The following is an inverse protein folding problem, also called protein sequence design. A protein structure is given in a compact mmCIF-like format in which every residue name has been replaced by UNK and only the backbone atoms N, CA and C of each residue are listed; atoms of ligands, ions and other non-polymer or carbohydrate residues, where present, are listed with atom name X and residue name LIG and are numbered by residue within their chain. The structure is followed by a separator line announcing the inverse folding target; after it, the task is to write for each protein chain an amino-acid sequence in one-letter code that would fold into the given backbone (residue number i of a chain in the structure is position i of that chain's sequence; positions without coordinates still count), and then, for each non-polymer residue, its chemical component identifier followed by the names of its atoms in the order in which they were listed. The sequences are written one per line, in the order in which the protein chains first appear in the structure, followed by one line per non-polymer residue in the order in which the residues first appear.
data_IF_651780720686
#
_entry.id   IF_651780720686
#
_cell.length_a   1.000
_cell.length_b   1.000
_cell.length_c   1.000
_cell.angle_alpha   90.00
_cell.angle_beta   90.00
_cell.angle_gamma   90.00
#
_symmetry.space_group_name_H-M   'P 1'
#
loop_
_entity.id
_entity.type
_entity.pdbx_description
1 polymer ?
#
# COMPACT_ATOMS: atom_id res chain seq x y z
N UNK A 1 17.01 15.28 1.29
CA UNK A 1 16.75 13.49 1.38
C UNK A 1 15.36 13.33 2.16
N UNK A 2 14.03 13.80 1.76
CA UNK A 2 13.41 13.39 2.97
C UNK A 2 12.56 12.15 2.62
N UNK A 3 12.59 11.91 4.06
CA UNK A 3 11.98 10.22 4.08
C UNK A 3 10.45 10.39 4.18
N UNK A 4 9.69 10.09 3.03
CA UNK A 4 8.19 9.96 3.23
C UNK A 4 8.00 9.10 4.32
N UNK A 5 7.60 8.63 5.10
CA UNK A 5 7.60 7.88 6.16
C UNK A 5 6.55 8.56 7.13
N UNK A 6 5.51 8.23 6.86
CA UNK A 6 4.74 8.31 8.55
C UNK A 6 4.12 7.74 9.54
N UNK A 7 5.18 8.19 10.77
CA UNK A 7 4.76 6.76 11.72
C UNK A 7 4.11 6.98 12.70
N UNK A 8 3.30 6.01 13.02
CA UNK A 8 2.27 5.52 13.96
C UNK A 8 2.85 4.68 14.61
N UNK A 9 2.86 4.39 15.99
CA UNK A 9 2.51 3.83 17.03
C UNK A 9 3.88 2.33 17.14
N UNK A 10 5.07 2.54 16.63
CA UNK A 10 6.29 1.96 16.47
C UNK A 10 6.29 0.73 15.60
N UNK A 11 5.16 0.56 14.57
CA UNK A 11 4.79 0.02 13.76
C UNK A 11 5.04 0.80 12.23
N UNK A 12 5.98 0.62 11.40
CA UNK A 12 6.61 1.74 10.39
C UNK A 12 5.94 0.92 8.98
N UNK A 13 4.65 0.57 8.92
CA UNK A 13 3.57 -0.44 8.14
C UNK A 13 3.42 0.95 7.09
N UNK A 14 3.74 0.51 5.78
CA UNK A 14 3.67 1.15 4.50
C UNK A 14 1.41 1.50 4.31
N UNK A 15 0.89 2.88 4.21
CA UNK A 15 -0.12 3.27 4.19
C UNK A 15 -1.14 2.40 3.59
N UNK A 16 -0.67 2.28 1.87
CA UNK A 16 -1.41 1.14 1.06
C UNK A 16 -1.71 0.02 1.86
N UNK A 17 -0.47 -0.79 2.11
CA UNK A 17 -0.66 -1.99 3.11
C UNK A 17 -1.68 -2.16 4.77
N UNK A 18 -1.78 -1.05 5.06
CA UNK A 18 -2.10 -1.13 6.07
C UNK A 18 -4.18 -1.02 5.96
N UNK A 19 -4.17 -0.16 5.11
CA UNK A 19 -5.74 0.08 4.44
C UNK A 19 -6.08 -1.41 3.69
N UNK A 20 -5.35 -1.84 2.96
CA UNK A 20 -5.87 -2.78 2.57
C UNK A 20 -5.96 -3.83 3.29
N UNK A 21 -5.44 -4.56 4.50
CA UNK A 21 -5.22 -5.57 5.44
C UNK A 21 -6.45 -4.87 6.17
N UNK A 22 -6.90 -3.97 6.55
CA UNK A 22 -8.34 -2.99 7.87
C UNK A 22 -9.53 -3.83 6.51
N UNK A 23 -9.49 -3.60 5.57
CA UNK A 23 -10.84 -3.67 4.49
C UNK A 23 -11.10 -4.50 4.09
N UNK A 24 -9.28 -5.35 3.35
CA UNK A 24 -10.12 -6.81 2.83
C UNK A 24 -9.32 -8.05 2.76
N UNK A 25 -8.05 -7.54 3.00
CA UNK A 25 -7.07 -8.71 3.96
C UNK A 25 -6.45 -9.05 4.67
N UNK A 26 -7.02 -9.24 5.59
CA UNK A 26 -6.79 -9.57 7.27
C UNK A 26 -5.54 -10.01 7.30
N UNK A 27 -4.85 -10.92 6.64
CA UNK A 27 -4.05 -11.96 6.49
C UNK A 27 -2.78 -11.14 6.11
N UNK A 28 -3.18 -9.99 5.16
CA UNK A 28 -1.86 -9.25 3.95
C UNK A 28 -0.23 -9.01 5.31
N UNK A 29 0.70 -9.48 4.90
CA UNK A 29 1.68 -9.53 5.63
C UNK A 29 2.37 -8.68 4.74
N UNK A 30 2.74 -8.78 3.83
CA UNK A 30 3.73 -7.57 2.92
C UNK A 30 2.91 -7.04 1.88
N UNK A 31 3.72 -6.25 1.57
CA UNK A 31 3.66 -4.73 0.11
C UNK A 31 3.76 -5.64 -0.91
N UNK A 32 4.01 -6.79 -1.15
CA UNK A 32 4.84 -7.46 -2.26
C UNK A 32 3.61 -8.36 -2.75
N UNK A 33 2.65 -8.88 -2.14
CA UNK A 33 1.10 -9.39 -2.03
C UNK A 33 0.15 -8.49 -2.98
N UNK A 34 0.32 -7.12 -3.06
CA UNK A 34 -0.17 -6.20 -3.66
C UNK A 34 0.36 -5.81 -5.07
N UNK A 35 -0.21 -5.91 -5.84
CA UNK A 35 -0.02 -5.43 -7.24
C UNK A 35 -1.39 -4.42 -7.55
N UNK A 36 -0.56 -2.84 -8.04
CA UNK A 36 -1.74 -2.01 -8.25
C UNK A 36 -2.30 -2.16 -9.86
N UNK A 37 -3.70 -1.99 -9.86
CA UNK A 37 -4.18 -2.06 -10.92
C UNK A 37 -3.84 -0.91 -12.03
N UNK A 38 -3.53 -1.09 -13.28
CA UNK A 38 -3.50 -0.27 -14.56
C UNK A 38 -3.70 1.03 -14.52
N UNK A 39 -5.01 1.28 -13.65
CA UNK A 39 -5.55 2.47 -13.69
C UNK A 39 -5.14 3.57 -12.68
N UNK A 40 -4.28 2.79 -11.64
CA UNK A 40 -4.13 3.38 -10.48
C UNK A 40 -2.99 4.71 -10.93
N UNK A 41 -3.46 5.38 -10.80
CA UNK A 41 -2.59 6.94 -10.88
C UNK A 41 -1.58 7.49 -9.77
N UNK A 42 -1.25 6.81 -8.76
CA UNK A 42 -0.53 7.18 -7.98
C UNK A 42 -0.48 5.85 -7.05
N UNK A 43 0.04 4.52 -7.80
CA UNK A 43 0.67 3.55 -7.39
C UNK A 43 1.81 3.55 -6.47
N UNK A 44 1.99 2.70 -5.48
CA UNK A 44 3.16 3.10 -4.69
C UNK A 44 4.51 2.83 -5.72
N UNK A 45 4.43 1.99 -6.76
CA UNK A 45 5.51 1.83 -7.23
C UNK A 45 6.03 3.43 -8.22
N UNK A 46 5.13 3.88 -8.38
CA UNK A 46 5.07 5.59 -8.96
C UNK A 46 6.33 6.44 -8.34
N UNK A 47 6.81 6.08 -7.01
CA UNK A 47 7.05 7.51 -6.18
C UNK A 47 6.31 8.51 -6.00
N UNK A 48 5.43 8.50 -6.32
CA UNK A 48 4.78 10.15 -6.15
C UNK A 48 4.87 10.58 -4.62
N UNK A 49 4.40 11.74 -4.48
CA UNK A 49 4.19 12.52 -3.40
C UNK A 49 3.21 11.84 -2.41
N UNK A 50 2.53 11.54 -3.36
CA UNK A 50 1.13 11.09 -2.74
C UNK A 50 0.53 9.51 -3.04
N UNK A 51 0.82 8.25 -2.05
CA UNK A 51 0.07 6.94 -2.24
C UNK A 51 -1.12 6.80 -2.11
N UNK A 52 -1.65 6.20 -3.33
CA UNK A 52 -3.20 5.57 -3.51
C UNK A 52 -2.92 4.38 -2.50
N UNK A 53 -4.57 4.98 -1.45
CA UNK A 53 -4.35 3.71 -0.34
C UNK A 53 -5.88 3.25 -0.56
N UNK A 54 -6.35 3.54 -2.12
CA UNK A 54 -7.46 2.60 -2.07
C UNK A 54 -7.59 0.87 -2.10
N UNK A 55 -8.45 0.33 -1.30
CA UNK A 55 -8.03 -1.43 -1.41
C UNK A 55 -8.69 -1.98 -3.14
N UNK A 56 -9.38 -0.85 -3.51
CA UNK A 56 -9.85 -1.49 -4.86
C UNK A 56 -8.70 -1.26 -6.08
N UNK A 57 -8.26 -0.42 -6.20
CA UNK A 57 -6.99 0.00 -6.82
C UNK A 57 -5.73 -0.93 -6.43
N UNK A 58 -6.04 -1.96 -5.71
CA UNK A 58 -4.72 -2.91 -5.43
C UNK A 58 -5.32 -4.28 -5.48
N UNK A 59 -4.51 -5.22 -6.35
CA UNK A 59 -5.04 -6.53 -6.65
C UNK A 59 -4.11 -7.54 -5.73
N UNK A 60 -4.81 -8.00 -5.36
CA UNK A 60 -4.00 -9.26 -4.63
C UNK A 60 -3.51 -10.12 -5.03
N UNK A 61 -2.08 -10.31 -5.23
CA UNK A 61 -1.38 -11.58 -6.04
C UNK A 61 -0.46 -12.63 -5.40
N UNK A 62 -0.69 -13.70 -5.50
CA UNK A 62 0.10 -14.86 -5.02
C UNK A 62 1.43 -14.92 -5.15
N UNK A 63 2.40 -14.82 -4.97
CA UNK A 63 3.81 -15.06 -5.03
C UNK A 63 4.13 -16.32 -5.31
#
# INVERSE_FOLDING_TARGET
CLDSKLQVSHRKGLPHVIYCRLWRWPDLQNHQELQPGDRCEYAFHLKKDQVCVNPYHYTRVEV
#
